data_IF_818815794402
#
_entry.id   IF_818815794402
#
_cell.length_a   1.000
_cell.length_b   1.000
_cell.length_c   1.000
_cell.angle_alpha   90.00
_cell.angle_beta   90.00
_cell.angle_gamma   90.00
#
_symmetry.space_group_name_H-M   'P 1'
#
loop_
_entity.id
_entity.type
_entity.pdbx_description
1 polymer ?
#
# COMPACT_ATOMS: atom_id res chain seq x y z
N UNK A 1 13.37 -18.66 -12.29
CA UNK A 1 14.66 -17.99 -11.44
C UNK A 1 13.59 -17.99 -10.40
N UNK A 2 13.93 -18.41 -9.17
CA UNK A 2 13.77 -18.53 -7.77
C UNK A 2 14.52 -16.88 -7.17
N UNK A 3 13.37 -16.01 -6.71
CA UNK A 3 14.39 -14.65 -6.33
C UNK A 3 14.86 -15.07 -5.11
N UNK A 4 15.75 -14.49 -4.71
CA UNK A 4 16.54 -14.15 -3.33
C UNK A 4 15.95 -13.71 -2.38
N UNK A 5 15.28 -14.41 -1.29
CA UNK A 5 14.71 -13.68 0.12
C UNK A 5 16.12 -13.02 0.44
N UNK A 6 15.57 -11.27 0.71
CA UNK A 6 16.60 -10.55 0.97
C UNK A 6 16.03 -10.13 2.53
N UNK A 7 14.91 -10.26 2.63
CA UNK A 7 14.52 -9.94 3.61
C UNK A 7 13.13 -10.76 4.17
N UNK A 8 13.17 -11.16 5.63
CA UNK A 8 12.39 -11.98 6.35
C UNK A 8 11.76 -10.88 7.20
N UNK A 9 10.39 -11.65 7.19
CA UNK A 9 9.26 -11.12 7.48
C UNK A 9 9.26 -10.70 9.74
N UNK A 10 10.03 -10.57 10.29
CA UNK A 10 10.51 -10.49 11.67
C UNK A 10 9.66 -8.99 12.07
N UNK A 11 9.65 -8.85 13.51
CA UNK A 11 9.29 -7.73 13.92
C UNK A 11 10.14 -6.91 13.80
N UNK A 12 11.37 -6.88 13.91
CA UNK A 12 12.90 -6.18 13.29
C UNK A 12 12.92 -5.72 12.49
N UNK A 13 12.64 -6.42 11.35
CA UNK A 13 12.39 -5.88 9.89
C UNK A 13 11.63 -4.64 9.67
N UNK A 14 10.51 -4.86 10.74
CA UNK A 14 9.10 -4.05 10.47
C UNK A 14 9.26 -2.71 10.91
N UNK A 15 10.24 -2.65 12.04
CA UNK A 15 10.66 -1.68 12.53
C UNK A 15 11.28 -0.87 12.21
N UNK A 16 12.35 -1.48 11.23
CA UNK A 16 13.33 -0.95 10.11
C UNK A 16 12.87 -0.55 8.85
N UNK A 17 11.93 -1.22 8.47
CA UNK A 17 11.20 -0.74 7.29
C UNK A 17 9.92 0.56 8.05
N UNK A 18 9.85 1.05 9.01
CA UNK A 18 8.62 2.08 9.02
C UNK A 18 9.01 3.24 9.27
N UNK A 19 8.73 4.12 8.35
CA UNK A 19 9.15 4.92 7.85
C UNK A 19 8.43 6.19 8.86
N UNK A 20 7.45 6.15 9.11
CA UNK A 20 6.93 6.83 10.28
C UNK A 20 7.48 6.35 11.66
N UNK A 21 7.05 8.05 12.60
CA UNK A 21 7.47 7.89 13.80
C UNK A 21 6.12 7.99 14.49
N UNK A 22 4.91 8.16 14.24
CA UNK A 22 3.32 8.21 14.50
C UNK A 22 2.55 8.40 13.51
N UNK A 23 1.26 7.34 14.03
CA UNK A 23 0.09 7.18 13.03
C UNK A 23 -0.36 8.39 12.75
N UNK A 24 -0.37 9.84 13.39
CA UNK A 24 -0.41 10.83 12.89
C UNK A 24 -0.02 11.60 11.50
N UNK A 25 1.21 11.01 11.70
CA UNK A 25 1.91 11.71 10.63
C UNK A 25 1.24 10.44 9.25
N UNK A 26 1.70 8.90 9.48
CA UNK A 26 0.79 8.20 8.42
C UNK A 26 -0.66 8.55 8.11
N UNK A 27 -1.22 9.20 8.75
CA UNK A 27 -2.81 9.89 8.46
C UNK A 27 -2.70 10.79 7.30
N UNK A 28 -1.39 12.06 7.66
CA UNK A 28 -1.65 13.16 7.26
C UNK A 28 -0.79 13.11 5.23
N UNK A 29 0.08 12.20 5.51
CA UNK A 29 0.88 11.57 4.08
C UNK A 29 -0.43 10.57 3.55
N UNK A 30 -0.88 9.85 4.13
CA UNK A 30 -2.18 9.39 3.54
C UNK A 30 -3.37 10.43 2.64
N UNK A 31 -3.72 11.42 3.61
CA UNK A 31 -4.53 12.20 2.96
C UNK A 31 -3.86 12.95 1.80
N UNK A 32 -2.71 13.65 1.91
CA UNK A 32 -2.08 14.24 0.69
C UNK A 32 -2.19 13.26 -0.43
N UNK A 33 -1.90 11.60 -0.14
CA UNK A 33 -1.78 10.61 -1.40
C UNK A 33 -3.09 11.13 -2.05
N UNK A 34 -4.44 10.85 -1.23
CA UNK A 34 -5.82 10.75 -1.81
C UNK A 34 -6.05 11.74 -2.39
N UNK A 35 -5.06 12.90 -2.26
CA UNK A 35 -5.78 14.23 -3.38
C UNK A 35 -4.90 14.35 -4.29
N UNK A 36 -3.83 13.89 -4.52
CA UNK A 36 -3.21 13.50 -5.67
C UNK A 36 -3.72 12.58 -6.53
N UNK A 37 -3.78 11.88 -6.14
CA UNK A 37 -4.61 10.71 -6.41
C UNK A 37 -5.79 11.49 -7.49
N UNK A 38 -6.68 11.97 -6.69
CA UNK A 38 -7.20 12.87 -7.23
C UNK A 38 -7.59 13.69 -8.32
N UNK A 39 -6.15 14.50 -8.41
CA UNK A 39 -5.87 15.41 -9.30
C UNK A 39 -5.12 14.69 -10.35
N UNK A 40 -4.72 13.71 -9.96
CA UNK A 40 -3.51 13.14 -11.18
C UNK A 40 -4.32 12.36 -12.18
N UNK A 41 -5.34 11.51 -11.29
CA UNK A 41 -6.10 10.74 -12.20
C UNK A 41 -7.53 10.68 -12.69
N UNK A 42 -7.47 10.81 -14.24
CA UNK A 42 -8.85 11.59 -14.69
C UNK A 42 -10.31 10.49 -14.36
N UNK A 43 -9.65 9.17 -14.37
CA UNK A 43 -10.92 8.26 -14.48
C UNK A 43 -11.35 7.86 -12.69
N UNK A 44 -12.25 7.95 -12.58
CA UNK A 44 -12.84 8.30 -11.43
C UNK A 44 -12.96 6.76 -10.79
N UNK A 45 -13.48 5.18 -11.72
CA UNK A 45 -13.18 4.32 -10.99
C UNK A 45 -11.75 3.57 -10.61
N UNK A 46 -11.03 4.05 -11.58
CA UNK A 46 -9.62 3.67 -10.29
C UNK A 46 -8.44 4.90 -9.75
N UNK A 47 -9.61 6.30 -9.30
CA UNK A 47 -9.44 6.77 -8.23
C UNK A 47 -9.95 6.22 -7.64
N UNK A 48 -11.31 5.85 -7.26
CA UNK A 48 -11.97 5.03 -6.35
C UNK A 48 -11.15 3.63 -5.66
N UNK A 49 -10.68 2.56 -6.74
CA UNK A 49 -10.12 2.02 -6.76
C UNK A 49 -8.54 1.90 -5.85
N UNK A 50 -7.78 2.52 -5.99
CA UNK A 50 -6.80 2.82 -5.73
C UNK A 50 -6.90 3.61 -4.15
N UNK A 51 -7.84 4.85 -4.32
CA UNK A 51 -8.32 5.62 -2.59
C UNK A 51 -8.57 4.30 -1.57
N UNK A 52 -9.58 3.18 -2.23
CA UNK A 52 -10.30 2.03 -1.25
C UNK A 52 -8.75 0.73 -0.64
N UNK A 53 -7.73 0.92 -1.73
CA UNK A 53 -6.58 0.06 -1.47
C UNK A 53 -5.91 0.91 -0.53
N UNK A 54 -5.16 1.94 -0.99
CA UNK A 54 -4.52 3.14 0.48
C UNK A 54 -5.61 2.59 1.77
N UNK A 55 -6.38 2.80 2.00
CA UNK A 55 -7.07 2.76 2.76
C UNK A 55 -7.33 1.49 3.61
N UNK A 56 -7.38 0.05 2.95
CA UNK A 56 -7.33 -1.27 3.17
C UNK A 56 -5.33 -1.24 3.72
N UNK A 57 -4.42 -0.68 3.62
CA UNK A 57 -3.08 -0.70 3.79
C UNK A 57 -3.16 0.55 4.48
N UNK A 58 -3.48 1.17 5.33
CA UNK A 58 -3.18 2.49 5.94
C UNK A 58 -3.62 1.83 7.25
N UNK A 59 -5.22 0.91 7.15
CA UNK A 59 -5.65 0.20 8.28
C UNK A 59 -4.83 -0.81 8.71
N UNK A 60 -4.35 -1.65 7.56
CA UNK A 60 -3.45 -2.69 8.50
C UNK A 60 -1.89 -1.97 8.90
N UNK A 61 -1.62 -1.01 8.01
CA UNK A 61 -0.27 -0.35 8.44
C UNK A 61 -0.45 0.35 10.15
N UNK A 62 -1.30 0.60 10.74
CA UNK A 62 -1.66 0.67 11.99
C UNK A 62 -0.84 -0.07 13.36
N UNK A 63 -0.48 -1.38 12.63
CA UNK A 63 -0.02 -2.57 13.89
C UNK A 63 1.60 -2.66 13.98
N UNK A 64 2.15 -1.36 12.59
CA UNK A 64 3.43 -0.98 12.20
C UNK A 64 3.33 0.02 11.46
N UNK A 65 3.79 0.97 11.97
CA UNK A 65 3.25 2.34 11.71
C UNK A 65 3.99 2.47 10.50
N UNK A 66 3.08 2.49 9.26
CA UNK A 66 3.45 2.47 7.85
C UNK A 66 4.36 1.23 7.31
N UNK A 67 3.91 0.47 7.76
CA UNK A 67 4.42 -1.02 7.23
C UNK A 67 3.21 -1.90 6.93
N UNK A 68 2.81 -2.46 5.76
CA UNK A 68 1.71 -3.47 5.56
C UNK A 68 2.67 -4.98 4.81
N UNK A 69 2.18 -5.75 5.56
CA UNK A 69 2.52 -7.08 5.05
C UNK A 69 0.88 -7.94 4.56
N UNK A 70 0.46 -7.34 4.03
CA UNK A 70 -1.10 -8.29 3.44
C UNK A 70 -0.80 -9.00 2.26
N UNK A 71 -1.08 -9.81 2.28
CA UNK A 71 -1.22 -10.37 0.87
C UNK A 71 -2.07 -9.96 -0.12
N UNK A 72 -1.51 -9.66 -1.60
CA UNK A 72 -2.42 -9.04 -2.97
C UNK A 72 -3.46 -10.51 -2.30
N UNK A 73 -3.50 -11.44 -2.85
CA UNK A 73 -4.52 -12.25 -2.78
C UNK A 73 -5.50 -11.68 -1.65
N UNK A 74 -5.66 -11.50 -0.17
CA UNK A 74 -6.73 -11.25 0.80
C UNK A 74 -7.17 -9.70 0.43
N UNK A 75 -5.97 -8.96 -0.27
CA UNK A 75 -6.76 -7.78 -0.28
C UNK A 75 -7.45 -8.00 -1.75
N UNK A 76 -7.35 -8.91 -2.51
CA UNK A 76 -8.10 -8.59 -3.69
C UNK A 76 -9.60 -9.57 -3.47
N UNK A 77 -9.64 -10.48 -2.36
CA UNK A 77 -10.70 -10.64 -1.71
C UNK A 77 -11.76 -10.02 -0.97
N UNK A 78 -10.70 -9.14 -0.26
CA UNK A 78 -11.12 -7.62 0.39
C UNK A 78 -12.08 -6.81 -0.63
N UNK A 79 -11.62 -6.78 -2.01
CA UNK A 79 -11.97 -5.69 -3.00
C UNK A 79 -12.97 -6.27 -3.60
N UNK A 80 -13.44 -7.48 -3.99
CA UNK A 80 -13.88 -7.96 -4.13
C UNK A 80 -13.17 -8.39 -6.17
N UNK A 81 -11.92 -8.26 -6.57
CA UNK A 81 -11.61 -8.02 -7.66
C UNK A 81 -10.72 -8.88 -7.90
N UNK A 82 -10.06 -9.24 -9.22
CA UNK A 82 -9.12 -9.97 -9.47
C UNK A 82 -7.70 -9.96 -9.10
N UNK A 83 -6.93 -10.67 -8.81
CA UNK A 83 -5.49 -10.70 -8.14
C UNK A 83 -5.01 -9.42 -9.32
N UNK A 84 -4.96 -10.11 -10.59
CA UNK A 84 -4.46 -9.16 -11.60
C UNK A 84 -4.53 -7.47 -11.77
N UNK A 85 -5.72 -7.11 -11.14
CA UNK A 85 -6.56 -5.59 -10.63
C UNK A 85 -5.80 -5.06 -9.97
N UNK A 86 -5.47 -6.09 -8.59
CA UNK A 86 -4.65 -5.67 -7.17
C UNK A 86 -2.95 -5.53 -7.78
N UNK A 87 -2.80 -6.57 -8.74
CA UNK A 87 -1.38 -6.01 -9.22
C UNK A 87 -0.89 -5.07 -10.01
N UNK A 88 -1.86 -4.15 -10.80
CA UNK A 88 -1.96 -2.95 -11.34
C UNK A 88 -2.41 -1.88 -10.59
N UNK A 89 -3.07 -2.01 -9.96
CA UNK A 89 -3.22 -1.19 -8.88
C UNK A 89 -2.10 -0.72 -7.45
N UNK A 90 -1.32 -1.88 -7.33
CA UNK A 90 -0.50 -1.80 -6.75
C UNK A 90 1.41 -1.28 -7.27
N UNK A 91 1.47 -1.67 -8.81
CA UNK A 91 2.28 -1.25 -9.84
C UNK A 91 1.60 0.48 -9.71
N UNK A 92 0.84 1.17 -9.95
CA UNK A 92 0.38 2.03 -10.09
C UNK A 92 1.03 3.27 -8.75
N UNK A 93 0.40 2.57 -7.49
CA UNK A 93 1.26 3.33 -6.26
C UNK A 93 2.53 3.24 -5.96
N UNK A 94 3.36 2.40 -6.74
CA UNK A 94 4.86 2.46 -6.63
C UNK A 94 4.91 3.36 -7.97
N UNK A 95 4.88 3.26 -8.67
CA UNK A 95 5.10 4.51 -10.02
C UNK A 95 4.42 5.46 -9.53
N UNK A 96 3.43 5.82 -8.56
CA UNK A 96 3.36 7.88 -7.91
C UNK A 96 4.47 7.54 -7.06
N UNK A 97 5.23 6.91 -6.61
CA UNK A 97 6.02 6.66 -5.13
C UNK A 97 5.30 7.01 -4.26
N UNK A 98 4.04 6.22 -3.44
CA UNK A 98 3.09 6.63 -2.81
C UNK A 98 3.26 5.19 -1.58
N UNK A 99 3.58 3.91 -2.39
CA UNK A 99 4.46 3.14 -1.20
C UNK A 99 5.58 2.77 -1.98
N UNK A 100 6.42 1.98 -1.38
CA UNK A 100 7.27 0.54 -1.57
C UNK A 100 6.83 -0.59 -0.98
N UNK A 101 7.37 -1.57 -2.58
CA UNK A 101 7.05 -3.00 -2.08
C UNK A 101 8.84 -3.44 -1.95
N UNK A 102 8.58 -4.65 -0.76
CA UNK A 102 9.94 -4.91 -0.78
C UNK A 102 9.59 -6.66 -0.77
N UNK A 103 10.79 -7.49 -2.01
CA UNK A 103 10.51 -8.37 -2.42
C UNK A 103 11.82 -9.36 -2.01
#
# INVERSE_FOLDING_TARGET
MKKKINVIATKETFHNLSTFKEVEELNKTIRAYRDNIRMSIKRTDVQFKLITLLEILKRHSCKYVGVSFLCKNRIAEKMEVSYKTIQRLMKKLVDLEMIKQVA
#
